data_IF_541479905318
#
_entry.id   IF_541479905318
#
_cell.length_a   1.000
_cell.length_b   1.000
_cell.length_c   1.000
_cell.angle_alpha   90.00
_cell.angle_beta   90.00
_cell.angle_gamma   90.00
#
_symmetry.space_group_name_H-M   'P 1'
#
loop_
_entity.id
_entity.type
_entity.pdbx_description
1 polymer ?
#
# COMPACT_ATOMS: atom_id res chain seq x y z
N UNK A 1 39.52 2.45 12.18
CA UNK A 1 39.13 0.56 11.53
C UNK A 1 38.80 0.79 10.42
N UNK A 2 39.40 0.20 9.43
CA UNK A 2 39.42 0.05 8.15
C UNK A 2 38.20 -0.56 7.45
N UNK A 3 36.77 0.01 7.09
CA UNK A 3 36.24 -0.69 6.10
C UNK A 3 36.52 -1.64 4.99
N UNK A 4 36.69 -3.17 5.07
CA UNK A 4 36.76 -3.95 4.36
C UNK A 4 35.44 -3.37 3.16
N UNK A 5 36.08 -2.96 2.00
CA UNK A 5 35.31 -3.13 0.43
C UNK A 5 35.07 -4.24 0.41
N UNK A 6 33.92 -5.12 0.72
CA UNK A 6 33.48 -6.40 0.62
C UNK A 6 33.18 -6.77 -1.24
N UNK A 7 34.52 -7.38 -1.83
CA UNK A 7 34.71 -7.42 -2.90
C UNK A 7 33.34 -8.08 -3.45
N UNK A 8 32.63 -7.83 -4.43
CA UNK A 8 31.63 -8.59 -5.31
C UNK A 8 31.85 -9.87 -5.87
N UNK A 9 31.85 -10.89 -4.96
CA UNK A 9 31.90 -12.38 -4.96
C UNK A 9 31.41 -12.76 -6.45
N UNK A 10 30.07 -11.99 -7.10
CA UNK A 10 29.37 -12.66 -8.27
C UNK A 10 29.93 -11.76 -9.33
N UNK A 11 30.37 -12.20 -10.40
CA UNK A 11 30.50 -11.61 -11.52
C UNK A 11 29.17 -10.99 -11.94
N UNK A 12 29.56 -9.33 -12.53
CA UNK A 12 28.70 -8.39 -12.93
C UNK A 12 27.74 -9.38 -14.11
N UNK A 13 26.81 -9.49 -14.35
CA UNK A 13 25.59 -9.61 -15.35
C UNK A 13 26.07 -8.74 -16.82
N UNK A 14 26.49 -8.76 -17.58
CA UNK A 14 26.39 -8.24 -18.92
C UNK A 14 25.21 -8.15 -19.58
N UNK A 15 24.49 -6.80 -20.35
CA UNK A 15 23.63 -7.36 -20.94
C UNK A 15 23.77 -7.49 -22.56
N UNK A 16 23.37 -8.21 -23.14
CA UNK A 16 23.23 -7.75 -24.71
C UNK A 16 21.91 -7.51 -25.39
N UNK A 17 21.35 -6.98 -24.10
CA UNK A 17 20.11 -5.63 -24.71
C UNK A 17 20.54 -4.52 -26.10
N UNK A 18 19.84 -4.52 -27.35
CA UNK A 18 19.85 -3.86 -28.35
C UNK A 18 18.84 -2.33 -27.70
N UNK A 19 19.20 -1.21 -26.91
CA UNK A 19 18.23 -0.54 -26.37
C UNK A 19 17.53 0.08 -27.86
N UNK A 20 18.21 0.22 -29.11
CA UNK A 20 17.74 1.00 -30.36
C UNK A 20 16.98 0.23 -31.23
N UNK A 21 16.88 -1.29 -30.69
CA UNK A 21 16.12 -2.04 -31.91
C UNK A 21 14.73 -1.64 -31.88
N UNK A 22 13.93 -1.57 -32.83
CA UNK A 22 12.04 -1.78 -32.93
C UNK A 22 11.72 -2.84 -31.96
N UNK A 23 12.20 -3.88 -31.63
CA UNK A 23 11.79 -4.39 -30.43
C UNK A 23 11.94 -4.13 -29.11
N UNK A 24 12.72 -3.29 -28.71
CA UNK A 24 12.88 -3.11 -27.52
C UNK A 24 12.18 -1.58 -27.48
N UNK A 25 12.33 -1.41 -28.26
CA UNK A 25 11.40 0.40 -28.75
C UNK A 25 9.77 -0.36 -28.36
N UNK A 26 9.34 -1.03 -29.13
CA UNK A 26 7.70 -1.55 -28.96
C UNK A 26 7.99 -2.20 -27.57
N UNK A 27 9.13 -3.31 -26.50
CA UNK A 27 8.36 -3.75 -25.58
C UNK A 27 8.50 -2.23 -24.33
N UNK A 28 9.18 -1.42 -24.39
CA UNK A 28 9.69 -0.20 -23.54
C UNK A 28 7.88 0.46 -23.49
N UNK A 29 7.62 0.77 -25.04
CA UNK A 29 5.72 1.62 -24.58
C UNK A 29 5.00 0.67 -24.85
N UNK A 30 4.68 -0.85 -24.75
CA UNK A 30 3.99 -1.03 -24.06
C UNK A 30 4.10 -1.22 -22.52
N UNK A 31 4.93 -1.26 -21.93
CA UNK A 31 5.44 -1.52 -20.40
C UNK A 31 4.93 -0.31 -20.49
N UNK A 32 5.66 0.46 -20.47
CA UNK A 32 4.93 2.24 -19.61
C UNK A 32 3.45 2.64 -19.91
N UNK A 33 2.68 1.84 -20.69
CA UNK A 33 1.29 1.87 -20.69
C UNK A 33 0.83 1.30 -19.83
N UNK A 34 1.18 0.01 -19.39
CA UNK A 34 0.73 -0.92 -18.57
C UNK A 34 1.59 -0.25 -17.06
N UNK A 35 2.37 0.47 -17.33
CA UNK A 35 2.67 1.04 -16.12
C UNK A 35 1.83 2.40 -15.37
N UNK A 36 1.46 3.39 -16.65
CA UNK A 36 0.28 4.31 -16.77
C UNK A 36 -0.90 3.79 -15.91
N UNK A 37 -1.31 2.55 -16.38
CA UNK A 37 -2.42 1.81 -16.24
C UNK A 37 -2.37 1.83 -14.67
N UNK A 38 -1.14 0.85 -13.89
CA UNK A 38 -1.19 0.95 -12.83
C UNK A 38 -1.05 1.86 -11.70
N UNK A 39 -0.11 3.45 -11.91
CA UNK A 39 -0.35 4.18 -11.56
C UNK A 39 -1.52 4.89 -11.42
N UNK A 40 -2.75 4.80 -12.19
CA UNK A 40 -3.87 5.33 -12.37
C UNK A 40 -4.53 3.86 -10.79
N UNK A 41 -4.54 3.08 -11.05
CA UNK A 41 -5.64 2.18 -9.72
C UNK A 41 -4.68 2.85 -8.44
N UNK A 42 -3.42 2.95 -8.41
CA UNK A 42 -2.93 3.98 -7.01
C UNK A 42 -2.94 5.26 -6.51
N UNK A 43 -3.91 6.37 -7.82
CA UNK A 43 -4.58 7.04 -7.56
C UNK A 43 -5.97 6.71 -6.92
N UNK A 44 -6.57 5.87 -7.35
CA UNK A 44 -7.59 5.43 -7.13
C UNK A 44 -7.78 4.79 -5.47
N UNK A 45 -6.62 3.97 -5.14
CA UNK A 45 -6.36 3.75 -4.05
C UNK A 45 -6.24 4.98 -3.20
N UNK A 46 -5.26 6.30 -3.44
CA UNK A 46 -5.10 6.89 -3.13
C UNK A 46 -6.71 7.90 -2.05
N UNK A 47 -7.31 7.72 -3.77
CA UNK A 47 -8.61 9.15 -3.46
C UNK A 47 -9.57 7.87 -2.24
N UNK A 48 -9.06 6.69 -2.37
CA UNK A 48 -10.14 5.85 -0.54
C UNK A 48 -11.77 5.72 -1.51
N UNK A 49 -12.34 6.57 0.00
CA UNK A 49 -14.16 6.60 -1.01
C UNK A 49 -14.14 7.88 -1.37
N UNK A 50 -12.94 8.51 -1.95
CA UNK A 50 -13.50 10.12 -2.59
C UNK A 50 -13.59 11.32 -2.08
N UNK A 51 -13.27 12.22 -2.33
CA UNK A 51 -13.38 13.72 -1.56
C UNK A 51 -14.37 14.17 -1.14
N UNK A 52 -16.00 13.90 -1.32
CA UNK A 52 -17.56 14.52 -0.33
C UNK A 52 -16.68 13.41 1.33
N UNK A 53 -16.45 12.05 0.89
CA UNK A 53 -16.32 11.40 2.27
C UNK A 53 -14.82 12.13 2.88
N UNK A 54 -13.60 12.57 2.56
CA UNK A 54 -12.40 13.22 3.17
C UNK A 54 -13.64 14.71 3.91
N UNK A 55 -14.40 15.59 2.85
CA UNK A 55 -14.76 16.13 3.56
C UNK A 55 -15.51 16.41 4.69
N UNK A 56 -15.99 15.39 4.81
CA UNK A 56 -17.17 14.85 5.66
C UNK A 56 -16.32 14.67 6.78
N UNK A 57 -15.34 13.85 6.99
CA UNK A 57 -13.97 13.22 8.02
C UNK A 57 -13.69 14.86 8.37
N UNK A 58 -13.26 15.57 7.74
CA UNK A 58 -12.48 16.61 7.75
C UNK A 58 -13.78 17.80 8.77
N UNK A 59 -14.93 17.86 8.31
CA UNK A 59 -15.60 18.77 9.43
C UNK A 59 -16.04 18.21 10.65
N UNK A 60 -15.34 16.81 10.78
CA UNK A 60 -15.54 16.44 11.85
C UNK A 60 -14.03 16.29 12.50
N UNK A 61 -13.22 16.81 12.37
CA UNK A 61 -11.90 17.29 13.14
C UNK A 61 -11.11 16.39 12.80
N UNK A 62 -11.32 14.65 12.13
CA UNK A 62 -11.03 13.79 11.31
C UNK A 62 -10.25 13.87 10.53
N UNK A 63 -8.91 13.43 10.45
CA UNK A 63 -7.81 13.01 9.47
C UNK A 63 -7.64 12.17 8.71
N UNK A 64 -7.38 12.31 7.33
CA UNK A 64 -7.40 11.26 6.27
C UNK A 64 -6.33 10.31 6.47
N UNK A 65 -7.01 9.23 6.63
CA UNK A 65 -5.92 7.65 6.84
C UNK A 65 -4.32 7.82 6.36
N UNK A 66 -4.33 8.15 4.99
CA UNK A 66 -2.97 8.45 4.27
C UNK A 66 -1.84 9.65 5.11
N UNK A 67 -2.80 10.80 5.68
CA UNK A 67 -2.02 11.95 6.19
C UNK A 67 -1.89 10.87 7.88
N UNK A 68 -3.31 10.38 8.04
CA UNK A 68 -2.51 9.91 9.60
C UNK A 68 -1.29 8.82 9.98
N UNK A 69 -1.01 8.11 8.80
CA UNK A 69 -0.05 7.36 8.76
C UNK A 69 1.36 8.03 8.53
N UNK A 70 0.94 8.79 7.44
CA UNK A 70 2.46 9.64 7.29
C UNK A 70 2.83 10.61 8.11
N UNK A 71 2.03 11.24 9.34
CA UNK A 71 2.47 11.96 10.29
C UNK A 71 3.13 11.14 11.61
N UNK A 72 2.92 9.59 11.34
CA UNK A 72 4.08 8.91 12.49
C UNK A 72 4.90 8.15 12.01
N UNK A 73 5.17 8.80 10.67
CA UNK A 73 6.63 7.49 9.97
C UNK A 73 7.62 9.27 10.36
N UNK A 74 8.47 8.58 10.59
CA UNK A 74 10.13 9.66 10.99
C UNK A 74 10.31 10.12 9.48
N UNK A 75 10.38 11.40 9.58
CA UNK A 75 10.76 12.47 8.30
C UNK A 75 12.01 11.79 7.08
N UNK A 76 11.49 11.64 6.25
CA UNK A 76 12.62 11.74 5.06
C UNK A 76 12.91 9.84 4.64
N UNK A 77 11.62 9.22 5.47
CA UNK A 77 11.83 7.77 5.66
C UNK A 77 11.06 6.98 4.53
N UNK A 78 11.46 5.88 4.46
CA UNK A 78 10.59 5.36 2.77
C UNK A 78 9.25 4.44 3.61
N UNK A 79 8.06 4.78 2.96
CA UNK A 79 6.89 3.52 2.87
C UNK A 79 7.09 2.85 2.60
N UNK A 80 6.81 1.57 2.86
CA UNK A 80 6.51 0.48 1.43
C UNK A 80 5.42 -0.05 2.03
N UNK A 81 3.94 0.52 1.13
CA UNK A 81 2.38 0.22 0.93
C UNK A 81 2.82 -1.25 0.45
N UNK A 82 1.74 -2.13 1.38
CA UNK A 82 1.39 -3.38 1.12
C UNK A 82 -0.48 -3.80 0.60
N UNK A 83 0.02 -4.74 -0.77
CA UNK A 83 -0.94 -4.81 -1.26
C UNK A 83 -2.27 -3.09 -1.77
N UNK A 84 -1.42 -2.52 -2.33
CA UNK A 84 -2.25 -0.96 -2.94
C UNK A 84 -3.33 -1.54 -3.65
N UNK A 85 -3.42 -2.66 -4.35
CA UNK A 85 -4.62 -3.41 -5.30
C UNK A 85 -5.46 -4.04 -4.90
N UNK A 86 -5.48 -4.16 -3.32
CA UNK A 86 -6.63 -4.73 -3.01
C UNK A 86 -8.00 -4.65 -3.09
N UNK A 87 -8.67 -5.43 -4.02
CA UNK A 87 -10.34 -5.60 -4.39
C UNK A 87 -10.06 -5.04 -6.06
N UNK A 88 -9.29 -4.59 -6.42
CA UNK A 88 -9.30 -4.75 -8.00
C UNK A 88 -9.92 -5.77 -8.97
N UNK A 89 -10.80 -5.17 -9.80
CA UNK A 89 -12.01 -6.09 -10.15
C UNK A 89 -12.89 -6.39 -9.86
N UNK A 90 -13.28 -5.67 -8.53
CA UNK A 90 -14.41 -6.18 -7.69
C UNK A 90 -15.91 -5.12 -7.86
N UNK A 91 -16.79 -5.08 -8.28
CA UNK A 91 -17.65 -4.46 -8.21
C UNK A 91 -18.33 -3.44 -6.75
N UNK A 92 -17.73 -4.14 -5.89
CA UNK A 92 -18.83 -3.24 -4.48
C UNK A 92 -17.96 -2.79 -3.71
N UNK A 93 -16.28 -2.74 -4.13
CA UNK A 93 -15.16 -1.96 -3.01
C UNK A 93 -14.73 -1.63 -4.22
N UNK A 94 -13.44 -0.22 -3.38
CA UNK A 94 -12.69 0.48 -3.81
C UNK A 94 -11.82 0.20 -3.49
N UNK A 95 -10.53 0.39 -4.48
CA UNK A 95 -9.03 -0.15 -5.18
C UNK A 95 -8.51 -0.21 -3.50
N UNK A 96 -7.53 -0.39 -3.11
CA UNK A 96 -6.53 -0.56 -1.61
C UNK A 96 -7.69 -1.56 -0.62
N UNK A 97 -8.76 -2.06 -0.73
CA UNK A 97 -9.90 -2.57 0.01
C UNK A 97 -10.19 -1.64 1.06
N UNK A 98 -9.86 -0.82 1.26
CA UNK A 98 -10.67 0.48 2.60
C UNK A 98 -9.66 0.24 3.64
N UNK A 99 -8.90 0.35 3.96
CA UNK A 99 -7.28 0.38 4.39
C UNK A 99 -5.96 0.72 4.12
N UNK A 100 -5.27 1.21 4.42
CA UNK A 100 -3.28 1.23 4.62
C UNK A 100 -3.10 0.52 4.90
N UNK A 101 -2.19 -0.43 4.63
CA UNK A 101 -1.09 -1.31 5.22
C UNK A 101 0.54 -0.70 4.87
N UNK A 102 1.68 -0.88 5.52
CA UNK A 102 3.15 -0.97 4.69
C UNK A 102 3.83 -0.97 5.94
N UNK A 103 5.05 -1.67 5.43
CA UNK A 103 6.37 -0.92 6.40
C UNK A 103 6.99 0.23 6.52
N UNK A 104 7.14 0.74 7.74
CA UNK A 104 7.74 2.17 7.81
C UNK A 104 8.50 2.40 8.87
N UNK A 105 9.00 3.69 9.02
CA UNK A 105 10.15 3.64 10.17
C UNK A 105 9.26 4.69 11.61
N UNK A 106 9.40 4.21 12.57
CA UNK A 106 8.73 5.10 13.76
C UNK A 106 9.61 5.16 15.24
N UNK A 107 10.25 6.34 14.90
CA UNK A 107 11.01 6.69 16.01
C UNK A 107 12.32 5.71 15.77
N UNK A 108 12.75 5.50 14.65
CA UNK A 108 13.78 5.00 14.29
C UNK A 108 14.08 3.01 14.37
N UNK A 109 12.35 3.11 14.55
CA UNK A 109 12.27 1.55 14.45
C UNK A 109 11.11 0.89 13.39
N UNK A 110 11.92 0.19 12.53
CA UNK A 110 11.13 -0.70 11.52
C UNK A 110 9.96 -1.19 12.05
N UNK A 111 8.83 -0.86 11.74
CA UNK A 111 7.30 -1.31 11.91
C UNK A 111 5.99 -1.43 10.84
N UNK A 112 5.40 -2.38 11.18
CA UNK A 112 3.99 -2.80 9.90
C UNK A 112 2.96 -1.58 10.61
N UNK A 113 2.55 -1.41 9.93
CA UNK A 113 1.78 -0.44 10.00
C UNK A 113 0.06 -0.66 9.56
N UNK A 114 -1.08 -0.51 10.04
CA UNK A 114 -2.23 -1.12 9.81
C UNK A 114 -3.49 0.27 10.12
N UNK A 115 -3.96 0.91 8.76
CA UNK A 115 -4.98 2.15 9.18
C UNK A 115 -6.22 1.53 8.47
N UNK A 116 -7.52 1.65 9.37
CA UNK A 116 -8.78 1.53 8.60
C UNK A 116 -8.76 2.91 7.65
N UNK A 117 -9.32 2.99 6.99
CA UNK A 117 -9.54 4.39 5.84
C UNK A 117 -11.29 4.54 6.17
N UNK A 118 -11.98 5.62 7.10
CA UNK A 118 -12.78 6.07 7.48
C UNK A 118 -13.57 6.38 6.09
N UNK A 119 -13.30 7.20 5.41
CA UNK A 119 -14.00 7.30 3.82
C UNK A 119 -14.41 6.31 3.07
N UNK A 120 -13.87 5.14 3.18
CA UNK A 120 -14.72 3.76 3.08
C UNK A 120 -15.26 3.07 3.56
N UNK A 121 -16.92 2.94 3.34
CA UNK A 121 -17.70 2.07 4.23
C UNK A 121 -17.70 2.59 5.91
N UNK A 122 -16.96 3.79 6.11
CA UNK A 122 -16.88 4.14 7.02
C UNK A 122 -15.55 3.45 8.37
N UNK A 123 -14.83 2.78 7.75
CA UNK A 123 -13.84 2.01 8.05
C UNK A 123 -14.35 0.35 8.47
N UNK A 124 -15.17 0.00 7.99
CA UNK A 124 -16.10 -0.98 8.70
C UNK A 124 -14.99 -2.03 7.90
N UNK A 125 -14.90 -3.51 8.49
CA UNK A 125 -14.35 -4.62 8.86
C UNK A 125 -14.91 -5.75 7.21
N UNK A 126 -14.56 -5.37 6.16
CA UNK A 126 -14.69 -6.47 4.94
C UNK A 126 -13.95 -7.13 4.88
N UNK A 127 -14.01 -8.08 3.98
CA UNK A 127 -13.29 -9.65 3.53
C UNK A 127 -12.17 -8.84 3.23
N UNK A 128 -11.87 -7.86 2.29
CA UNK A 128 -10.41 -7.48 1.77
C UNK A 128 -9.62 -6.99 2.81
N UNK A 129 -10.20 -6.06 4.11
CA UNK A 129 -9.79 -5.19 5.06
C UNK A 129 -9.01 -6.58 6.14
N UNK A 130 -9.50 -7.83 6.36
CA UNK A 130 -9.28 -8.86 6.74
C UNK A 130 -7.88 -9.18 6.33
N UNK A 131 -8.08 -9.57 5.06
CA UNK A 131 -7.40 -10.26 4.68
C UNK A 131 -5.61 -9.37 4.53
N UNK A 132 -5.97 -8.08 4.14
CA UNK A 132 -5.17 -7.44 4.51
C UNK A 132 -3.79 -7.00 5.92
N UNK A 133 -5.26 -7.33 6.97
CA UNK A 133 -4.82 -7.48 8.54
C UNK A 133 -4.45 -8.40 8.94
N UNK A 134 -4.74 -9.47 8.81
CA UNK A 134 -4.05 -11.14 8.08
C UNK A 134 -2.91 -11.35 7.73
N UNK A 135 -2.42 -10.60 6.67
CA UNK A 135 -1.10 -10.44 6.05
C UNK A 135 -0.29 -9.27 6.50
N UNK A 136 -0.88 -8.51 7.04
CA UNK A 136 0.12 -7.39 8.16
C UNK A 136 0.68 -7.79 8.99
N UNK A 137 -0.11 -8.67 9.94
CA UNK A 137 0.17 -9.46 11.38
C UNK A 137 1.05 -10.38 11.00
N UNK A 138 0.98 -11.18 10.11
CA UNK A 138 2.22 -12.16 9.27
C UNK A 138 3.31 -11.47 9.07
N UNK A 139 3.59 -10.71 8.33
CA UNK A 139 4.43 -10.15 7.89
C UNK A 139 4.97 -9.34 9.46
N UNK A 140 4.55 -8.92 9.75
CA UNK A 140 5.15 -8.35 11.77
C UNK A 140 6.11 -9.85 12.36
N UNK A 141 5.17 -10.51 12.42
CA UNK A 141 5.48 -11.94 13.12
C UNK A 141 6.91 -12.74 12.85
N UNK A 142 6.47 -12.82 11.30
CA UNK A 142 7.68 -13.32 10.40
C UNK A 142 9.02 -12.87 10.50
N UNK A 143 9.13 -11.12 10.40
CA UNK A 143 9.97 -10.24 10.42
C UNK A 143 10.29 -10.37 11.98
N UNK A 144 9.68 -10.57 12.67
CA UNK A 144 10.09 -10.10 13.97
C UNK A 144 9.60 -8.75 14.45
N UNK A 145 9.29 -7.54 13.98
CA UNK A 145 9.00 -6.01 13.86
C UNK A 145 7.64 -5.40 14.32
N UNK A 146 7.55 -4.91 15.09
CA UNK A 146 6.40 -3.67 16.03
C UNK A 146 5.18 -4.29 14.90
N UNK A 147 3.84 -4.41 15.34
CA UNK A 147 2.75 -3.97 14.28
C UNK A 147 1.89 -2.83 15.25
N UNK A 148 1.81 -1.56 14.46
CA UNK A 148 1.18 -0.77 14.88
C UNK A 148 -0.27 -0.47 14.02
N UNK A 149 -1.36 -1.17 14.76
CA UNK A 149 -2.99 -0.11 14.11
C UNK A 149 -3.37 0.55 14.85
N UNK A 150 -3.75 1.64 13.78
CA UNK A 150 -4.75 2.72 13.77
C UNK A 150 -6.16 2.63 13.40
N UNK A 151 -6.87 2.06 14.52
CA UNK A 151 -8.24 1.42 14.70
C UNK A 151 -9.48 2.48 14.47
N UNK A 152 -9.97 2.85 13.14
CA UNK A 152 -10.99 3.28 12.93
C UNK A 152 -12.19 2.78 12.35
N UNK A 153 -12.96 1.88 12.90
CA UNK A 153 -14.17 1.03 12.23
C UNK A 153 -15.18 1.18 12.77
N UNK A 154 -16.54 1.28 11.76
CA UNK A 154 -17.84 0.75 12.41
C UNK A 154 -18.23 -0.52 12.67
N UNK A 155 -16.96 -1.52 12.35
CA UNK A 155 -17.41 -2.77 12.68
C UNK A 155 -17.33 -3.74 11.46
N UNK A 156 -18.11 -4.80 11.80
CA UNK A 156 -18.08 -5.60 10.43
C UNK A 156 -19.17 -5.16 9.48
N UNK A 157 -18.53 -5.64 8.11
CA UNK A 157 -19.67 -5.38 7.18
C UNK A 157 -20.31 -6.66 6.99
N UNK A 158 -21.60 -7.09 7.25
CA UNK A 158 -22.50 -7.79 7.35
C UNK A 158 -23.01 -7.93 5.87
N UNK A 159 -22.98 -7.35 5.09
CA UNK A 159 -23.47 -7.27 3.42
C UNK A 159 -22.36 -8.15 2.85
N UNK A 160 -21.78 -9.31 3.63
CA UNK A 160 -20.67 -9.76 2.57
C UNK A 160 -21.34 -11.42 1.60
N UNK A 161 -22.23 -11.44 0.83
CA UNK A 161 -22.23 -12.79 0.13
C UNK A 161 -20.91 -13.08 -0.35
N UNK A 162 -20.59 -13.90 0.02
CA UNK A 162 -18.93 -15.16 -0.55
C UNK A 162 -19.48 -15.24 -1.31
N UNK A 163 -19.19 -14.60 -2.81
CA UNK A 163 -19.72 -15.18 -4.27
C UNK A 163 -19.77 -14.33 -4.90
N UNK A 164 -19.96 -12.85 -5.13
CA UNK A 164 -19.61 -11.97 -6.55
C UNK A 164 -18.28 -12.02 -6.67
#
# INVERSE_FOLDING_TARGET
MSLMKKENIAPKLKSTLDIKSEQFIKNKEMMLDKLKFLDGLLDLAEIGGGLHHHERLAKRGKMPVRERVMNVLDPDTPFLEIQPYAAYGTNNYNVGGGCVSGIGIISGVECVIFANDPSVKAGAMTVYVGEKWARAIEISRDNKIPFISFVESAGGDLNVSRGD
#
